data_IF_275424117912
#
_entry.id   IF_275424117912
#
_cell.length_a   1.000
_cell.length_b   1.000
_cell.length_c   1.000
_cell.angle_alpha   90.00
_cell.angle_beta   90.00
_cell.angle_gamma   90.00
#
_symmetry.space_group_name_H-M   'P 1'
#
loop_
_entity.id
_entity.type
_entity.pdbx_description
1 polymer ?
#
# COMPACT_ATOMS: atom_id res chain seq x y z
N UNK A 1 1.68 -8.15 -4.31
CA UNK A 1 2.16 -6.76 -4.31
C UNK A 1 3.54 -7.34 -3.02
N UNK A 2 4.93 -6.42 -3.16
CA UNK A 2 6.25 -6.71 -2.67
C UNK A 2 6.92 -5.77 -2.59
N UNK A 3 7.89 -5.47 -1.66
CA UNK A 3 9.15 -4.80 -0.94
C UNK A 3 9.93 -4.21 -2.14
N UNK A 4 10.63 -3.83 -2.46
CA UNK A 4 11.94 -3.37 -3.65
C UNK A 4 12.95 -4.43 -3.42
N UNK A 5 13.29 -5.46 -2.33
CA UNK A 5 13.92 -6.80 -2.19
C UNK A 5 12.83 -7.89 -2.91
N UNK A 6 12.07 -7.38 -2.41
CA UNK A 6 11.08 -9.14 -3.48
C UNK A 6 10.97 -8.46 -4.90
N UNK A 7 10.53 -7.21 -4.83
CA UNK A 7 10.36 -7.18 -6.61
C UNK A 7 11.82 -6.97 -6.86
N UNK A 8 13.10 -7.11 -6.73
CA UNK A 8 14.35 -6.93 -7.46
C UNK A 8 15.02 -8.39 -7.89
N UNK A 9 13.98 -9.53 -7.04
CA UNK A 9 13.96 -10.83 -6.88
C UNK A 9 13.10 -11.65 -8.07
N UNK A 10 11.69 -11.09 -7.82
CA UNK A 10 10.77 -11.30 -8.66
C UNK A 10 11.19 -10.98 -10.38
N UNK A 11 11.41 -9.64 -10.47
CA UNK A 11 11.63 -8.91 -11.63
C UNK A 11 12.90 -9.39 -12.55
N UNK A 12 13.49 -9.80 -11.42
CA UNK A 12 15.20 -9.72 -11.88
C UNK A 12 16.01 -8.65 -12.17
N UNK A 13 15.30 -7.34 -12.60
CA UNK A 13 15.33 -6.00 -12.55
C UNK A 13 14.65 -4.78 -12.05
N UNK A 14 14.84 -3.94 -11.58
CA UNK A 14 13.65 -3.62 -11.26
C UNK A 14 13.80 -1.76 -11.80
N UNK A 15 13.04 -2.00 -13.36
CA UNK A 15 12.51 -0.77 -13.82
C UNK A 15 10.89 -0.39 -13.91
N UNK A 16 10.68 0.46 -14.34
CA UNK A 16 8.97 0.74 -14.57
C UNK A 16 8.61 0.40 -15.97
N UNK A 17 9.21 0.21 -16.72
CA UNK A 17 9.14 -0.81 -18.19
C UNK A 17 8.80 -2.00 -17.35
N UNK A 18 9.52 -3.11 -17.23
CA UNK A 18 9.88 -4.04 -16.74
C UNK A 18 8.44 -4.42 -16.17
N UNK A 19 8.41 -4.15 -14.84
CA UNK A 19 7.35 -4.18 -14.11
C UNK A 19 5.62 -4.22 -14.83
N UNK A 20 5.30 -3.01 -15.86
CA UNK A 20 4.31 -2.57 -16.05
C UNK A 20 4.03 -4.02 -17.23
N UNK A 21 5.32 -4.15 -18.33
CA UNK A 21 5.31 -4.64 -18.67
C UNK A 21 4.75 -6.74 -18.31
N UNK A 22 5.55 -6.97 -16.86
CA UNK A 22 5.15 -8.52 -16.55
C UNK A 22 3.47 -8.03 -15.79
N UNK A 23 3.01 -6.79 -15.12
CA UNK A 23 1.66 -6.53 -15.10
C UNK A 23 0.93 -7.20 -15.95
N UNK A 24 0.68 -6.34 -17.10
CA UNK A 24 0.29 -6.69 -18.39
C UNK A 24 0.33 -8.45 -18.51
N UNK A 25 1.25 -8.74 -18.79
CA UNK A 25 1.69 -10.21 -18.82
C UNK A 25 0.57 -11.02 -18.63
N UNK A 26 1.23 -10.98 -16.88
CA UNK A 26 0.28 -11.56 -15.77
C UNK A 26 -1.33 -11.26 -15.30
N UNK A 27 -1.92 -10.42 -16.72
CA UNK A 27 -3.02 -9.89 -16.59
C UNK A 27 -3.33 -9.14 -14.90
N UNK A 28 -2.14 -8.83 -14.13
CA UNK A 28 -2.53 -8.37 -12.78
C UNK A 28 -3.54 -6.86 -12.78
N UNK A 29 -3.88 -6.50 -12.13
CA UNK A 29 -4.44 -5.46 -12.04
C UNK A 29 -3.78 -3.96 -11.85
N UNK A 30 -2.70 -4.89 -10.63
CA UNK A 30 -2.16 -3.69 -10.39
C UNK A 30 -0.83 -4.21 -9.64
N UNK A 31 0.36 -3.74 -9.88
CA UNK A 31 1.91 -4.09 -9.04
C UNK A 31 2.06 -2.62 -8.61
N UNK A 32 2.42 -3.19 -6.91
CA UNK A 32 2.67 -2.18 -6.08
C UNK A 32 3.96 -2.61 -5.13
N UNK A 33 5.15 -1.93 -5.32
CA UNK A 33 6.35 -1.80 -4.73
C UNK A 33 6.09 -1.13 -3.61
N UNK A 34 6.22 -1.53 -2.26
CA UNK A 34 6.61 -0.58 -0.91
C UNK A 34 8.13 -0.54 -0.73
N UNK A 35 7.75 0.51 -0.35
CA UNK A 35 8.82 1.36 0.05
C UNK A 35 9.36 1.84 1.58
N UNK A 36 8.62 1.52 2.49
CA UNK A 36 9.09 1.71 3.84
C UNK A 36 8.04 3.17 3.99
N UNK A 37 9.18 3.47 4.44
CA UNK A 37 9.07 5.07 5.13
C UNK A 37 8.75 6.40 3.77
N UNK A 38 9.28 5.52 2.62
CA UNK A 38 9.16 6.49 1.43
C UNK A 38 7.73 6.39 0.30
N UNK A 39 7.05 5.40 1.50
CA UNK A 39 5.60 5.35 0.83
C UNK A 39 5.87 3.68 -0.11
N UNK A 40 4.86 4.16 -1.63
CA UNK A 40 5.00 2.48 -2.40
C UNK A 40 4.99 3.32 -3.46
N UNK A 41 5.20 2.57 -4.93
CA UNK A 41 5.19 2.85 -6.06
C UNK A 41 3.77 2.03 -6.45
N UNK A 42 2.56 2.67 -7.38
CA UNK A 42 1.94 2.09 -7.81
C UNK A 42 1.74 1.55 -9.15
N UNK A 43 1.81 0.77 -9.97
CA UNK A 43 1.75 0.62 -11.18
C UNK A 43 0.55 -0.16 -12.16
N UNK A 44 -0.66 0.76 -12.55
CA UNK A 44 -2.13 0.06 -13.02
C UNK A 44 -2.27 0.66 -14.56
N UNK A 45 -3.79 0.08 -14.91
CA UNK A 45 -4.07 0.91 -16.02
C UNK A 45 -4.24 2.67 -15.94
N UNK A 46 -3.94 3.08 -15.16
CA UNK A 46 -3.85 4.70 -15.24
C UNK A 46 -2.83 5.21 -14.92
N UNK A 47 -1.35 4.31 -14.69
CA UNK A 47 -0.38 4.72 -14.45
C UNK A 47 0.70 4.62 -13.80
N UNK A 48 1.82 5.29 -13.79
CA UNK A 48 2.38 4.79 -12.51
C UNK A 48 2.54 6.07 -11.06
N UNK A 49 2.42 5.50 -10.54
CA UNK A 49 2.18 6.75 -9.18
C UNK A 49 3.18 6.44 -7.97
N UNK A 50 3.86 7.50 -7.16
CA UNK A 50 4.39 7.36 -6.12
C UNK A 50 3.15 8.14 -5.27
N UNK A 51 3.26 6.75 -3.80
CA UNK A 51 1.78 7.52 -3.04
C UNK A 51 3.04 7.19 -1.88
N UNK A 52 3.48 8.60 -0.99
CA UNK A 52 4.65 8.78 -0.13
C UNK A 52 3.61 8.66 0.99
N UNK A 53 4.38 7.98 2.04
CA UNK A 53 3.49 8.00 3.49
C UNK A 53 4.03 9.28 4.35
N UNK A 54 3.02 9.45 5.06
CA UNK A 54 3.75 10.34 6.27
C UNK A 54 4.10 9.85 7.51
N UNK A 55 5.11 10.81 7.82
CA UNK A 55 6.23 9.95 8.63
C UNK A 55 5.68 9.99 10.30
N UNK A 56 5.65 8.71 11.33
CA UNK A 56 5.20 8.67 12.41
C UNK A 56 6.28 8.05 13.68
N UNK A 57 5.99 8.07 14.64
CA UNK A 57 7.00 7.86 15.56
C UNK A 57 7.08 6.18 15.67
N UNK A 58 8.08 5.55 14.79
CA UNK A 58 8.01 4.33 14.77
C UNK A 58 8.65 3.30 16.03
N UNK A 59 7.75 2.45 16.06
CA UNK A 59 8.02 1.56 17.51
C UNK A 59 8.09 0.02 17.28
N UNK A 60 7.57 -0.28 16.16
CA UNK A 60 7.65 -1.81 15.91
C UNK A 60 6.91 -1.77 14.58
N UNK A 61 7.78 -2.64 13.64
CA UNK A 61 7.73 -2.73 12.27
C UNK A 61 6.78 -4.46 12.00
N UNK A 62 7.40 -5.11 12.65
CA UNK A 62 6.87 -6.33 12.61
C UNK A 62 5.43 -6.62 12.39
N UNK A 63 4.40 -7.16 11.15
CA UNK A 63 3.65 -6.97 10.77
C UNK A 63 3.06 -5.94 9.69
N UNK A 64 4.09 -5.45 9.58
CA UNK A 64 3.75 -3.71 8.73
C UNK A 64 3.45 -4.20 7.23
N UNK A 65 3.74 -5.27 6.71
CA UNK A 65 3.94 -5.97 5.48
C UNK A 65 1.91 -6.23 5.39
N UNK A 66 1.72 -7.15 6.19
CA UNK A 66 0.08 -7.32 6.51
C UNK A 66 -0.76 -6.59 6.91
N UNK A 67 -0.47 -5.35 7.42
CA UNK A 67 -1.43 -4.24 7.60
C UNK A 67 -1.28 -3.61 6.21
N UNK A 68 -0.43 -3.09 6.03
CA UNK A 68 -0.46 -2.61 3.88
C UNK A 68 -1.27 -3.36 3.54
N UNK A 69 -0.96 -5.05 3.71
CA UNK A 69 -1.79 -5.41 2.09
C UNK A 69 -3.13 -5.60 2.33
N UNK A 70 -3.80 -5.34 3.86
CA UNK A 70 -5.23 -5.65 4.50
C UNK A 70 -5.80 -4.11 4.15
N UNK A 71 -5.09 -3.02 4.17
CA UNK A 71 -5.80 -1.77 3.86
C UNK A 71 -6.00 -1.50 2.06
N UNK A 72 -4.85 -2.18 1.51
CA UNK A 72 -4.76 -2.29 0.35
C UNK A 72 -6.03 -2.92 -0.59
N UNK A 73 -6.07 -4.60 0.17
CA UNK A 73 -7.38 -5.13 -0.05
C UNK A 73 -8.77 -4.49 0.25
N UNK A 74 -8.55 -3.83 1.40
CA UNK A 74 -9.81 -3.07 1.81
C UNK A 74 -9.89 -1.92 0.93
N UNK A 75 -9.17 -1.54 0.45
CA UNK A 75 -9.80 -0.20 -0.81
C UNK A 75 -9.79 -1.01 -2.20
N UNK A 76 -9.55 -2.23 -2.39
CA UNK A 76 -9.86 -2.18 -3.45
C UNK A 76 -11.09 -2.98 -3.91
N UNK A 77 -11.57 -3.75 -2.66
CA UNK A 77 -12.71 -4.85 -2.77
C UNK A 77 -13.86 -3.79 -2.22
N UNK A 78 -13.82 -2.24 -2.02
CA UNK A 78 -14.26 -1.11 -2.09
C UNK A 78 -14.55 -0.24 -3.27
N UNK A 79 -13.93 -0.83 -4.14
CA UNK A 79 -13.72 -0.26 -5.77
C UNK A 79 -13.47 0.88 -5.78
N UNK A 80 -12.23 1.44 -4.48
CA UNK A 80 -10.84 2.45 -5.29
C UNK A 80 -10.39 1.61 -6.04
N UNK A 81 -9.72 3.04 -6.80
CA UNK A 81 -8.59 2.80 -7.30
C UNK A 81 -7.62 2.19 -6.73
N UNK A 82 -6.15 1.45 -7.41
CA UNK A 82 -5.07 0.89 -7.35
C UNK A 82 -4.38 1.98 -5.89
N UNK A 83 -4.17 3.60 -7.21
CA UNK A 83 -3.26 4.27 -5.92
C UNK A 83 -4.51 4.75 -4.54
N UNK A 84 -5.32 5.10 -5.03
CA UNK A 84 -6.26 5.11 -3.24
C UNK A 84 -6.31 4.12 -2.40
N UNK A 85 -6.27 2.42 -2.74
CA UNK A 85 -6.12 1.74 -1.76
C UNK A 85 -4.87 1.95 -1.36
N UNK A 86 -3.67 2.27 -1.97
CA UNK A 86 -2.09 1.98 -1.58
C UNK A 86 -2.32 3.38 -0.68
N UNK A 87 -3.21 4.47 -0.26
CA UNK A 87 -3.25 5.59 0.82
C UNK A 87 -3.56 4.52 1.62
N UNK A 88 -5.12 4.05 1.47
CA UNK A 88 -4.93 3.47 2.50
C UNK A 88 -4.05 2.69 3.11
N UNK A 89 -3.30 1.34 2.29
CA UNK A 89 -2.56 0.72 2.92
C UNK A 89 -1.08 1.56 3.54
N UNK A 90 -0.82 2.81 3.26
CA UNK A 90 -0.03 3.48 4.19
C UNK A 90 -0.64 3.65 5.42
N UNK A 91 -1.63 4.29 5.36
CA UNK A 91 -2.08 4.91 6.59
C UNK A 91 -2.49 3.64 7.68
N UNK A 92 -3.16 2.47 7.45
CA UNK A 92 -2.27 1.15 7.89
C UNK A 92 -0.97 0.54 8.65
N UNK A 93 -0.37 1.24 7.91
CA UNK A 93 1.21 0.93 8.10
C UNK A 93 1.67 1.73 9.18
N UNK A 94 1.16 2.82 9.00
CA UNK A 94 1.28 4.16 9.54
C UNK A 94 1.00 3.83 11.36
N UNK A 95 -0.62 3.59 11.28
CA UNK A 95 -0.83 3.04 12.79
C UNK A 95 -0.14 2.06 13.25
N UNK A 96 -0.01 0.93 12.99
CA UNK A 96 0.70 -0.46 12.80
C UNK A 96 2.02 -0.23 13.25
N UNK A 97 2.93 0.91 13.02
CA UNK A 97 3.99 0.88 13.64
C UNK A 97 4.08 1.74 14.74
N UNK A 98 3.39 2.28 15.45
CA UNK A 98 2.97 3.10 16.14
C UNK A 98 2.79 2.11 17.62
N UNK A 99 2.51 0.80 17.72
CA UNK A 99 2.62 0.14 18.72
C UNK A 99 3.07 -1.52 18.17
N UNK A 100 3.42 -1.75 19.86
CA UNK A 100 3.84 -3.45 19.71
C UNK A 100 3.21 -4.39 18.83
N UNK A 101 3.94 -5.19 18.23
CA UNK A 101 3.65 -6.61 17.88
C UNK A 101 2.74 -6.38 16.52
N UNK A 102 2.35 -7.22 15.99
CA UNK A 102 1.75 -7.19 14.59
C UNK A 102 0.44 -6.86 14.38
N UNK A 103 0.00 -6.66 16.02
CA UNK A 103 -1.62 -6.40 15.60
C UNK A 103 -2.50 -5.32 16.31
N UNK A 104 -1.17 -4.29 17.07
CA UNK A 104 -1.84 -2.88 16.73
C UNK A 104 -2.44 -2.20 15.74
N UNK A 105 -3.42 -2.67 15.40
CA UNK A 105 -4.34 -2.06 14.12
C UNK A 105 -5.45 -1.39 14.84
N UNK A 106 -6.21 0.35 14.08
CA UNK A 106 -7.48 0.60 14.05
C UNK A 106 -8.10 0.23 13.63
N UNK A 107 -9.35 0.64 14.07
CA UNK A 107 -10.82 0.60 13.57
C UNK A 107 -10.76 1.35 12.13
N UNK A 108 -11.82 1.46 11.36
CA UNK A 108 -11.53 2.02 10.86
C UNK A 108 -12.27 3.56 10.72
N UNK A 109 -12.79 3.92 11.72
CA UNK A 109 -13.46 4.71 12.61
C UNK A 109 -12.10 5.60 12.62
N UNK A 110 -11.19 5.16 13.50
CA UNK A 110 -9.80 5.67 14.17
C UNK A 110 -8.80 5.73 13.04
N UNK A 111 -8.92 5.52 11.56
CA UNK A 111 -8.20 5.58 10.68
C UNK A 111 -8.82 6.71 9.76
N UNK A 112 -10.21 7.05 9.67
CA UNK A 112 -10.69 8.53 9.40
C UNK A 112 -10.49 9.69 9.71
N UNK A 113 -10.62 9.20 10.84
CA UNK A 113 -10.88 10.24 11.87
C UNK A 113 -8.94 11.03 11.57
N UNK A 114 -8.28 9.97 11.89
CA UNK A 114 -6.82 10.55 12.33
C UNK A 114 -5.99 10.70 10.76
N UNK A 115 -7.09 10.67 9.45
CA UNK A 115 -6.14 11.21 8.32
C UNK A 115 -7.35 11.18 7.44
N UNK A 116 -8.19 12.78 7.38
CA UNK A 116 -8.94 12.98 6.98
C UNK A 116 -9.23 12.86 5.28
N UNK A 117 -7.77 13.26 4.86
CA UNK A 117 -7.36 13.03 3.90
C UNK A 117 -7.50 11.61 3.10
N UNK A 118 -7.84 10.45 3.51
CA UNK A 118 -8.15 9.04 3.19
C UNK A 118 -9.73 9.40 2.35
N UNK A 119 -9.63 9.44 1.21
CA UNK A 119 -10.63 9.62 0.28
C UNK A 119 -11.20 7.80 0.13
N UNK A 120 -12.12 7.52 0.99
CA UNK A 120 -12.96 6.58 0.86
C UNK A 120 -14.47 6.40 0.65
N UNK A 121 -14.39 6.70 -0.71
CA UNK A 121 -16.09 6.76 -1.33
C UNK A 121 -16.68 5.94 -1.50
N UNK A 122 -17.15 4.89 -0.45
CA UNK A 122 -18.07 3.67 -0.55
C UNK A 122 -18.91 3.82 -1.79
N UNK A 123 -19.23 3.08 -2.38
CA UNK A 123 -20.04 2.80 -3.25
C UNK A 123 -21.40 2.43 -2.56
N UNK A 124 -21.98 3.10 -2.10
CA UNK A 124 -23.57 2.67 -1.41
C UNK A 124 -24.03 1.98 -2.83
#
# INVERSE_FOLDING_TARGET
MGNEIETRSLCQKYKNEVIEKLRKELGAMAFVVKAGEKGCRAIWNGGIELILSKKVKVVDTTGAGDAYNAGFLFGISNGLKPSDACRLGNALVRYKCEGEGARYLPTLDQLISRWSDLRIRSRK
#
